data_IF_203601852424
#
_entry.id   IF_203601852424
#
_cell.length_a   1.000
_cell.length_b   1.000
_cell.length_c   1.000
_cell.angle_alpha   90.00
_cell.angle_beta   90.00
_cell.angle_gamma   90.00
#
_symmetry.space_group_name_H-M   'P 1'
#
loop_
_entity.id
_entity.type
_entity.pdbx_description
1 polymer ?
#
# COMPACT_ATOMS: atom_id res chain seq x y z
N UNK A 1 -3.79 16.69 -2.61
CA UNK A 1 -4.81 16.22 -2.59
C UNK A 1 -5.77 16.53 -2.77
N UNK A 2 -7.05 16.93 -4.29
CA UNK A 2 -8.53 17.68 -3.99
C UNK A 2 -9.77 17.39 -3.73
N UNK A 3 -9.64 16.28 -3.96
CA UNK A 3 -11.06 15.57 -4.21
C UNK A 3 -10.85 13.77 -4.33
N UNK A 4 -12.39 13.35 -4.31
CA UNK A 4 -12.41 12.00 -4.16
C UNK A 4 -11.46 11.10 -5.18
N UNK A 5 -12.23 11.76 -6.87
CA UNK A 5 -11.41 11.71 -7.96
C UNK A 5 -10.55 11.50 -8.45
N UNK A 6 -9.59 12.52 -7.81
CA UNK A 6 -8.10 12.52 -7.92
C UNK A 6 -7.65 11.39 -7.27
N UNK A 7 -7.89 11.08 -6.01
CA UNK A 7 -7.30 10.44 -5.41
C UNK A 7 -7.57 8.77 -5.91
N UNK A 8 -8.64 8.33 -6.39
CA UNK A 8 -8.96 7.22 -7.12
C UNK A 8 -7.89 6.66 -8.28
N UNK A 9 -7.85 7.81 -9.54
CA UNK A 9 -6.83 8.17 -10.29
C UNK A 9 -5.65 7.98 -9.97
N UNK A 10 -5.07 8.02 -8.13
CA UNK A 10 -3.95 8.17 -8.44
C UNK A 10 -3.73 6.91 -7.75
N UNK A 11 -4.70 6.18 -7.39
CA UNK A 11 -4.21 4.70 -6.36
C UNK A 11 -4.73 3.68 -7.27
N UNK A 12 -5.92 3.86 -8.33
CA UNK A 12 -5.75 3.22 -9.60
C UNK A 12 -4.48 3.03 -10.29
N UNK A 13 -3.59 4.24 -10.57
CA UNK A 13 -2.62 4.64 -11.47
C UNK A 13 -0.95 3.32 -10.85
N UNK A 14 -1.44 3.91 -9.43
CA UNK A 14 -0.02 3.67 -8.46
C UNK A 14 -0.12 1.96 -8.11
N UNK A 15 -1.54 1.29 -8.17
CA UNK A 15 -1.28 0.00 -8.48
C UNK A 15 -0.93 -0.62 -9.60
N UNK A 16 -1.61 -0.26 -10.93
CA UNK A 16 -1.13 -0.71 -11.90
C UNK A 16 0.68 -0.53 -12.09
N UNK A 17 1.35 0.28 -11.51
CA UNK A 17 2.72 0.60 -11.67
C UNK A 17 3.39 -0.67 -11.04
N UNK A 18 2.83 -0.72 -9.73
CA UNK A 18 3.39 -1.91 -8.51
C UNK A 18 3.33 -2.93 -8.82
N UNK A 19 2.17 -3.54 -9.95
CA UNK A 19 1.95 -4.54 -10.70
C UNK A 19 2.67 -4.59 -11.59
N UNK A 20 3.33 -3.65 -12.50
CA UNK A 20 4.27 -4.05 -13.55
C UNK A 20 5.36 -4.45 -12.87
N UNK A 21 5.84 -3.85 -11.67
CA UNK A 21 6.80 -4.42 -11.03
C UNK A 21 6.53 -5.82 -10.74
N UNK A 22 6.08 -6.42 -10.26
CA UNK A 22 5.29 -7.62 -8.97
C UNK A 22 4.46 -7.95 -9.40
N UNK A 23 3.69 -8.51 -10.76
CA UNK A 23 2.30 -8.80 -10.95
C UNK A 23 1.53 -9.38 -10.33
N UNK A 24 2.05 -10.61 -9.20
CA UNK A 24 1.31 -11.12 -8.57
C UNK A 24 0.61 -10.41 -7.17
N UNK A 25 1.50 -9.17 -6.91
CA UNK A 25 1.22 -8.32 -5.64
C UNK A 25 -0.20 -8.14 -5.87
N UNK A 26 -0.16 -8.13 -3.94
CA UNK A 26 -1.59 -7.80 -3.63
C UNK A 26 -1.35 -6.43 -2.76
N UNK A 27 -2.31 -5.64 -3.04
CA UNK A 27 -2.04 -3.90 -2.36
C UNK A 27 -3.66 -3.97 -1.58
N UNK A 28 -3.20 -3.66 -0.31
CA UNK A 28 -4.64 -3.26 0.60
C UNK A 28 -4.40 -2.25 1.18
N UNK A 29 -5.18 -1.03 0.67
CA UNK A 29 -5.52 -0.10 1.78
C UNK A 29 -5.87 -0.40 3.10
N UNK A 30 -5.23 0.66 4.02
CA UNK A 30 -5.76 0.23 5.44
C UNK A 30 -5.33 2.06 5.87
N UNK A 31 -5.84 1.86 7.20
CA UNK A 31 -5.51 3.40 8.11
C UNK A 31 -6.71 4.15 7.92
N UNK A 32 -6.65 5.16 8.16
CA UNK A 32 -7.80 5.84 8.12
C UNK A 32 -8.45 6.91 6.77
N UNK A 33 -7.83 5.81 5.57
CA UNK A 33 -8.40 6.53 4.19
C UNK A 33 -9.45 5.14 4.26
N UNK A 34 -9.05 3.91 4.46
CA UNK A 34 -9.99 2.91 4.51
C UNK A 34 -11.20 3.24 5.74
N UNK A 35 -11.23 3.23 6.70
CA UNK A 35 -12.12 3.64 7.76
C UNK A 35 -12.75 4.76 7.38
N UNK A 36 -12.93 5.14 6.14
CA UNK A 36 -13.29 6.85 6.35
C UNK A 36 -13.38 8.00 7.00
N UNK A 37 -11.98 7.85 7.88
CA UNK A 37 -12.12 8.70 8.89
C UNK A 37 -10.86 9.85 8.51
N UNK A 38 -10.74 9.78 7.10
CA UNK A 38 -9.57 10.86 6.56
C UNK A 38 -10.09 12.07 5.97
N UNK A 39 -8.74 12.74 6.00
CA UNK A 39 -8.89 14.19 5.50
C UNK A 39 -7.91 14.33 4.24
N UNK A 40 -8.36 15.36 3.67
CA UNK A 40 -6.98 15.29 2.54
C UNK A 40 -5.35 15.60 2.53
N UNK A 41 -4.96 15.68 4.00
CA UNK A 41 -3.75 15.62 4.35
C UNK A 41 -3.76 14.35 5.13
N UNK A 42 -4.36 13.08 5.00
CA UNK A 42 -3.91 11.74 5.79
C UNK A 42 -3.33 11.53 4.72
N UNK A 43 -2.23 10.55 5.34
CA UNK A 43 -1.68 9.40 4.78
C UNK A 43 -2.18 8.40 4.12
N UNK A 44 -1.56 8.06 3.19
CA UNK A 44 -2.20 6.76 2.11
C UNK A 44 -1.35 4.98 2.64
N UNK A 45 -2.19 4.47 3.71
CA UNK A 45 -1.29 3.79 4.33
C UNK A 45 -1.52 2.24 3.49
N UNK A 46 -0.17 1.83 3.15
CA UNK A 46 -0.76 0.61 1.84
C UNK A 46 0.14 -0.45 2.79
N UNK A 47 -0.29 -1.97 2.20
CA UNK A 47 0.02 -3.24 2.72
C UNK A 47 0.24 -3.84 1.25
N UNK A 48 1.74 -3.78 0.89
CA UNK A 48 1.94 -4.69 0.02
C UNK A 48 2.26 -5.84 -0.58
N UNK A 49 2.07 -6.98 -0.74
CA UNK A 49 2.17 -8.53 -0.23
C UNK A 49 2.89 -9.15 -2.02
N UNK A 50 4.18 -9.40 -2.02
CA UNK A 50 4.59 -9.53 -2.89
C UNK A 50 5.22 -11.14 -2.55
N UNK A 51 4.82 -11.62 -4.17
CA UNK A 51 5.46 -13.38 -3.84
C UNK A 51 6.93 -13.30 -3.22
N UNK A 52 7.97 -13.22 -3.67
CA UNK A 52 9.62 -12.83 -2.88
C UNK A 52 9.72 -11.61 -2.68
N UNK A 53 10.25 -11.39 -1.56
CA UNK A 53 11.11 -10.42 -1.42
C UNK A 53 12.36 -10.31 -1.36
N UNK A 54 12.52 -9.58 -2.89
CA UNK A 54 13.78 -9.29 -3.24
C UNK A 54 14.31 -8.02 -2.84
N UNK A 55 15.11 -7.22 -2.35
CA UNK A 55 15.80 -6.01 -2.33
C UNK A 55 15.91 -5.03 -3.35
N UNK A 56 15.63 -5.59 -4.47
CA UNK A 56 15.78 -4.75 -5.84
C UNK A 56 13.96 -4.37 -6.01
N UNK A 57 13.30 -5.58 -5.83
CA UNK A 57 11.78 -5.36 -6.11
C UNK A 57 10.99 -4.44 -5.21
N UNK A 58 11.57 -4.90 -4.09
CA UNK A 58 11.12 -3.85 -3.01
C UNK A 58 11.11 -2.49 -2.69
N UNK A 59 13.08 -2.16 -3.39
CA UNK A 59 13.72 -0.76 -4.14
C UNK A 59 13.14 -0.12 -5.15
N UNK A 60 12.23 -0.68 -6.11
CA UNK A 60 11.60 -0.38 -7.02
C UNK A 60 10.02 -0.02 -6.65
N UNK A 61 9.53 -0.16 -5.70
CA UNK A 61 8.26 0.09 -5.56
C UNK A 61 8.29 1.25 -4.01
N UNK A 62 9.32 1.12 -3.16
CA UNK A 62 9.40 2.64 -2.67
C UNK A 62 9.86 3.61 -3.45
N UNK A 63 10.55 3.42 -4.60
CA UNK A 63 11.08 4.58 -4.95
C UNK A 63 10.02 5.04 -5.69
N UNK A 64 8.85 4.26 -6.72
CA UNK A 64 7.82 4.59 -7.16
C UNK A 64 6.99 5.35 -6.14
N UNK A 65 7.33 4.74 -4.91
CA UNK A 65 5.92 5.80 -4.06
C UNK A 65 6.36 6.62 -3.89
N UNK A 66 7.53 7.24 -3.79
CA UNK A 66 8.20 8.74 -3.54
C UNK A 66 8.43 9.51 -5.05
N UNK A 67 8.43 8.95 -6.17
CA UNK A 67 7.92 9.94 -7.04
C UNK A 67 6.10 10.02 -7.18
N UNK A 68 5.37 9.29 -6.87
CA UNK A 68 3.81 10.13 -6.48
C UNK A 68 3.57 10.58 -5.21
N UNK A 69 4.60 10.18 -4.20
CA UNK A 69 4.42 11.91 -3.39
C UNK A 69 5.42 13.02 -4.02
N UNK A 70 6.20 13.22 -4.77
CA UNK A 70 6.38 14.29 -5.36
C UNK A 70 5.62 14.73 -6.29
N UNK A 71 4.97 14.05 -7.11
CA UNK A 71 4.11 14.40 -8.39
C UNK A 71 2.67 14.88 -7.54
N UNK A 72 1.91 14.16 -6.68
CA UNK A 72 0.65 14.54 -6.23
C UNK A 72 0.80 15.39 -5.64
N UNK A 73 1.43 15.07 -4.38
CA UNK A 73 1.67 15.98 -2.66
C UNK A 73 0.92 15.26 -1.89
N UNK A 74 1.28 14.10 -1.27
CA UNK A 74 0.59 13.20 -0.82
C UNK A 74 1.72 12.50 -0.69
N UNK A 75 1.21 11.99 0.91
CA UNK A 75 2.29 11.01 1.64
C UNK A 75 1.81 9.13 1.87
N UNK A 76 2.69 8.46 1.26
CA UNK A 76 2.34 7.09 0.92
C UNK A 76 3.38 6.53 2.40
N UNK A 77 2.49 5.79 2.87
CA UNK A 77 3.26 4.38 3.79
C UNK A 77 3.17 3.30 3.25
N UNK A 78 4.46 2.61 2.70
CA UNK A 78 4.08 1.82 1.96
C UNK A 78 4.88 0.54 3.25
N UNK A 79 3.97 -0.58 3.60
CA UNK A 79 4.53 -1.98 4.24
C UNK A 79 4.65 -2.98 3.83
N UNK A 80 5.54 -3.46 2.60
CA UNK A 80 5.82 -4.27 1.78
C UNK A 80 6.38 -5.62 2.68
N UNK A 81 6.26 -6.41 2.85
CA UNK A 81 6.02 -7.77 3.21
C UNK A 81 5.82 -9.09 1.51
N UNK A 82 6.93 -10.34 1.97
CA UNK A 82 6.51 -11.84 1.10
C UNK A 82 5.01 -11.75 1.58
N UNK A 83 3.98 -12.54 0.79
CA UNK A 83 2.95 -13.47 0.96
C UNK A 83 3.61 -14.42 2.14
N UNK A 84 4.41 -15.34 2.21
CA UNK A 84 4.84 -16.20 2.58
C UNK A 84 5.20 -15.68 4.22
N UNK A 85 5.81 -14.77 4.14
CA UNK A 85 6.10 -14.21 5.46
C UNK A 85 5.35 -13.25 6.42
N UNK A 86 4.45 -12.71 5.67
CA UNK A 86 2.99 -12.00 6.07
C UNK A 86 1.91 -12.86 6.59
N UNK A 87 2.15 -14.11 6.06
CA UNK A 87 1.49 -15.57 6.76
C UNK A 87 1.87 -16.15 7.81
N UNK A 88 3.35 -15.41 8.13
CA UNK A 88 3.84 -16.83 9.26
C UNK A 88 4.52 -15.77 10.40
N UNK A 89 4.61 -16.88 11.52
CA UNK A 89 5.05 -16.23 12.48
C UNK A 89 6.27 -15.39 12.87
N UNK A 90 6.66 -14.01 13.30
CA UNK A 90 6.03 -13.79 14.24
C UNK A 90 4.23 -11.99 13.93
N UNK A 91 4.37 -12.71 12.15
CA UNK A 91 3.59 -11.14 11.57
C UNK A 91 1.94 -11.80 11.95
N UNK A 92 1.75 -13.02 11.69
CA UNK A 92 0.59 -13.86 11.43
C UNK A 92 -0.16 -13.68 12.92
N UNK A 93 0.27 -13.39 14.00
CA UNK A 93 -0.43 -12.93 15.33
C UNK A 93 -0.34 -11.33 15.51
N UNK A 94 0.19 -10.55 14.84
CA UNK A 94 0.52 -9.07 15.37
C UNK A 94 -0.73 -8.44 14.79
N UNK A 95 -0.69 -7.35 15.89
CA UNK A 95 -2.20 -6.64 15.90
C UNK A 95 -2.28 -5.44 14.34
N UNK A 96 -0.99 -5.66 13.73
CA UNK A 96 -1.18 -4.62 12.30
C UNK A 96 -1.69 -5.24 11.75
N UNK A 97 -1.02 -6.69 11.26
CA UNK A 97 -2.23 -7.88 10.43
C UNK A 97 -3.55 -7.88 10.89
N UNK A 98 -3.94 -8.16 12.14
CA UNK A 98 -5.51 -8.25 13.01
C UNK A 98 -6.04 -6.73 12.17
N UNK A 99 -6.18 -5.76 12.69
CA UNK A 99 -6.17 -4.71 12.16
C UNK A 99 -6.84 -4.06 10.14
N UNK A 100 -5.25 -4.85 9.72
CA UNK A 100 -5.48 -4.92 8.89
C UNK A 100 -6.30 -5.42 7.52
N UNK A 101 -6.42 -7.08 8.44
CA UNK A 101 -7.05 -7.76 7.75
C UNK A 101 -8.72 -7.64 7.93
N UNK A 102 -9.01 -6.60 8.85
CA UNK A 102 -10.44 -6.20 9.54
C UNK A 102 -11.12 -5.05 9.04
N UNK A 103 -10.08 -4.12 8.77
CA UNK A 103 -9.90 -2.54 7.77
C UNK A 103 -9.89 -2.49 6.59
N UNK A 104 -9.27 -3.10 6.00
CA UNK A 104 -8.28 -3.25 4.89
C UNK A 104 -9.43 -2.97 3.57
N UNK A 105 -8.94 -2.64 2.42
CA UNK A 105 -9.66 -2.51 1.20
C UNK A 105 -8.62 -2.60 0.64
N UNK A 106 -8.91 -4.07 -0.21
CA UNK A 106 -8.20 -4.58 -1.49
C UNK A 106 -8.52 -3.70 -2.47
N UNK A 107 -7.51 -3.43 -3.21
CA UNK A 107 -7.63 -2.64 -4.53
C UNK A 107 -7.46 -3.45 -5.49
#
# INVERSE_FOLDING_TARGET
MKNKKSFKKIIDKLKEKIKEISPSAEIILFGSRARGDYDSESDIDLLILIDKKKKITEEKIINLCYEFELKYDIIIMPLIHSKKEWNSFPYNVSEIKYFIEKEGIKI
#
